data_IF_531530201758
#
_entry.id   IF_531530201758
#
_cell.length_a   1.000
_cell.length_b   1.000
_cell.length_c   1.000
_cell.angle_alpha   90.00
_cell.angle_beta   90.00
_cell.angle_gamma   90.00
#
_symmetry.space_group_name_H-M   'P 1'
#
loop_
_entity.id
_entity.type
_entity.pdbx_description
1 polymer ?
#
# COMPACT_ATOMS: atom_id res chain seq x y z
N UNK A 1 4.89 6.88 -29.78
CA UNK A 1 4.67 5.62 -30.44
C UNK A 1 4.05 4.98 -29.79
N UNK A 2 2.51 4.43 -29.58
CA UNK A 2 1.89 3.64 -28.74
C UNK A 2 2.62 1.95 -28.97
N UNK A 3 3.16 1.31 -27.60
CA UNK A 3 3.61 0.22 -28.19
C UNK A 3 2.04 -0.79 -28.39
N UNK A 4 1.36 -1.80 -28.91
CA UNK A 4 0.52 -2.17 -28.92
C UNK A 4 0.07 -3.78 -28.61
N UNK A 5 1.43 -3.84 -27.49
CA UNK A 5 1.41 -4.92 -26.37
C UNK A 5 1.07 -4.33 -25.00
N UNK A 6 1.33 -3.00 -24.84
CA UNK A 6 0.97 -2.65 -23.70
C UNK A 6 -0.51 -1.67 -23.47
N UNK A 7 -1.31 -2.41 -23.13
CA UNK A 7 -2.77 -1.58 -22.84
C UNK A 7 -3.17 -0.26 -22.23
N UNK A 8 -3.52 0.90 -22.52
CA UNK A 8 -3.31 2.05 -21.93
C UNK A 8 -4.95 2.44 -21.87
N UNK A 9 -5.09 3.33 -20.71
CA UNK A 9 -6.01 3.91 -20.95
C UNK A 9 -6.44 5.56 -20.37
N UNK A 10 -6.08 6.29 -21.73
CA UNK A 10 -5.53 7.86 -21.67
C UNK A 10 -6.58 8.66 -20.98
N UNK A 11 -7.85 8.11 -21.09
CA UNK A 11 -8.96 8.66 -20.73
C UNK A 11 -9.02 8.14 -18.91
N UNK A 12 -9.09 7.24 -18.41
CA UNK A 12 -9.24 6.49 -17.07
C UNK A 12 -8.34 7.61 -16.11
N UNK A 13 -9.20 7.90 -15.24
CA UNK A 13 -8.17 9.02 -14.12
C UNK A 13 -7.18 9.59 -14.17
N UNK A 14 -7.97 10.81 -16.14
CA UNK A 14 -7.08 11.24 -16.81
C UNK A 14 -6.71 12.85 -15.73
N UNK A 15 -5.37 13.38 -15.54
CA UNK A 15 -5.62 14.44 -14.65
C UNK A 15 -5.95 14.23 -13.04
N UNK A 16 -5.78 12.91 -12.57
CA UNK A 16 -5.80 12.54 -11.38
C UNK A 16 -4.86 11.85 -10.96
N UNK A 17 -4.55 12.43 -8.91
CA UNK A 17 -3.76 11.56 -8.49
C UNK A 17 -4.12 10.24 -7.66
N UNK A 18 -3.14 9.18 -8.05
CA UNK A 18 -4.05 7.55 -7.77
C UNK A 18 -2.41 7.26 -7.22
N UNK A 19 -2.59 6.90 -5.57
CA UNK A 19 -1.64 6.96 -4.45
C UNK A 19 -1.91 5.14 -4.65
N UNK A 20 -0.57 4.45 -4.37
CA UNK A 20 -0.57 2.92 -4.34
C UNK A 20 -0.03 2.35 -3.29
N UNK A 21 -0.54 1.82 -2.51
CA UNK A 21 -0.19 0.68 -0.79
C UNK A 21 -0.13 -0.48 -1.35
N UNK A 22 0.99 -0.79 -0.72
CA UNK A 22 2.18 -2.14 -2.07
C UNK A 22 1.97 -3.50 -0.37
N UNK A 23 1.52 -4.49 -0.60
CA UNK A 23 1.51 -5.70 0.38
C UNK A 23 2.84 -5.71 1.34
N UNK A 24 2.74 -6.70 2.05
CA UNK A 24 4.18 -7.12 2.82
C UNK A 24 5.17 -7.43 2.24
N UNK A 25 6.29 -6.82 2.78
CA UNK A 25 7.73 -7.85 1.58
C UNK A 25 7.34 -6.91 0.49
N UNK A 26 6.82 -6.28 -0.12
CA UNK A 26 6.82 -5.19 -1.24
C UNK A 26 7.26 -4.35 -1.39
N UNK A 27 7.18 -3.50 -2.57
CA UNK A 27 7.75 -1.99 -2.41
C UNK A 27 7.48 -1.47 -3.93
N UNK A 28 7.71 0.00 -3.65
CA UNK A 28 7.13 1.15 -4.67
C UNK A 28 7.43 0.78 -5.94
N UNK A 29 8.89 -0.06 -6.44
CA UNK A 29 9.15 -0.96 -7.76
C UNK A 29 8.19 -2.08 -8.06
N UNK A 30 7.42 -2.38 -7.43
CA UNK A 30 7.22 -3.48 -8.09
C UNK A 30 5.99 -3.77 -9.12
N UNK A 31 5.98 -4.69 -9.77
CA UNK A 31 5.16 -4.62 -10.71
C UNK A 31 3.56 -4.48 -10.80
N UNK A 32 3.42 -4.28 -10.09
CA UNK A 32 1.76 -3.67 -10.19
C UNK A 32 2.15 -1.91 -10.33
N UNK A 33 2.77 -1.42 -9.64
CA UNK A 33 3.57 0.01 -9.59
C UNK A 33 3.55 0.18 -11.10
N UNK A 34 4.65 -0.14 -11.71
CA UNK A 34 4.29 -0.10 -13.16
C UNK A 34 3.61 -0.31 -13.87
N UNK A 35 2.56 -1.45 -13.80
CA UNK A 35 1.05 -1.45 -14.61
C UNK A 35 0.62 -0.73 -14.12
N UNK A 36 0.21 -0.14 -13.39
CA UNK A 36 -0.49 1.37 -13.18
C UNK A 36 -0.14 2.32 -13.63
N UNK A 37 1.07 2.65 -13.78
CA UNK A 37 1.71 3.83 -14.36
C UNK A 37 1.57 3.75 -16.08
N UNK A 38 1.68 2.71 -16.39
CA UNK A 38 1.53 1.95 -18.15
C UNK A 38 -0.21 2.28 -18.30
N UNK A 39 -0.85 1.44 -17.66
CA UNK A 39 -1.82 1.68 -17.68
C UNK A 39 -3.37 3.13 -17.80
N UNK A 40 -3.18 3.92 -16.25
CA UNK A 40 -3.28 5.02 -16.07
C UNK A 40 -2.18 6.55 -16.37
N UNK A 41 -1.92 6.01 -17.98
CA UNK A 41 -0.90 6.55 -18.10
C UNK A 41 -1.44 8.54 -18.02
N UNK A 42 -2.44 8.86 -17.74
CA UNK A 42 -2.80 10.50 -18.01
C UNK A 42 -2.99 10.94 -16.61
N UNK A 43 -2.31 9.58 -15.25
CA UNK A 43 -2.55 10.06 -13.83
C UNK A 43 -1.10 10.00 -13.19
N UNK A 44 -0.91 10.72 -12.31
CA UNK A 44 -0.09 10.75 -11.37
C UNK A 44 -0.22 9.95 -10.38
N UNK A 45 0.96 8.55 -10.77
CA UNK A 45 0.74 7.38 -9.86
C UNK A 45 1.69 7.58 -8.35
N UNK A 46 1.36 7.94 -7.40
CA UNK A 46 2.53 7.86 -5.98
C UNK A 46 2.39 6.72 -5.59
N UNK A 47 3.64 6.21 -5.17
CA UNK A 47 4.18 4.77 -4.49
C UNK A 47 5.10 4.71 -4.10
N UNK A 48 5.13 4.64 -2.46
CA UNK A 48 6.76 4.98 -1.92
C UNK A 48 6.55 3.98 -1.16
N UNK A 49 8.00 3.79 -0.66
CA UNK A 49 8.84 2.55 -0.07
C UNK A 49 8.06 2.83 1.34
N UNK A 50 7.22 1.41 1.72
CA UNK A 50 6.63 1.73 3.49
C UNK A 50 7.87 1.34 4.03
N UNK A 51 7.93 2.07 5.30
CA UNK A 51 8.62 1.45 6.82
C UNK A 51 8.70 0.39 7.12
N UNK A 52 9.04 -0.26 7.62
CA UNK A 52 9.15 -2.07 8.67
C UNK A 52 7.98 -1.42 9.52
N UNK A 53 8.18 -0.75 10.28
CA UNK A 53 7.24 -0.40 11.37
C UNK A 53 5.73 0.08 10.88
N UNK A 54 4.80 -0.25 11.37
CA UNK A 54 3.84 -0.15 10.76
C UNK A 54 2.89 1.23 11.47
N UNK A 55 3.41 1.21 12.82
CA UNK A 55 2.95 3.43 12.95
C UNK A 55 3.61 4.46 11.96
N UNK A 56 5.25 4.02 11.61
CA UNK A 56 5.55 4.87 10.92
C UNK A 56 5.46 4.49 9.45
N UNK A 57 4.88 3.63 8.86
CA UNK A 57 3.85 3.52 7.85
C UNK A 57 2.73 3.88 7.41
N UNK A 58 2.00 3.85 8.86
CA UNK A 58 0.17 4.85 8.85
C UNK A 58 0.81 6.56 8.90
N UNK A 59 1.84 6.66 9.52
CA UNK A 59 2.66 8.32 9.42
C UNK A 59 2.72 8.95 8.09
N UNK A 60 3.86 7.85 7.50
CA UNK A 60 3.86 8.09 6.29
C UNK A 60 2.87 8.37 5.44
N UNK A 61 2.19 7.49 4.96
CA UNK A 61 0.93 7.52 4.22
C UNK A 61 -0.27 8.74 4.88
N UNK A 62 -0.12 9.29 5.71
CA UNK A 62 -1.06 10.25 6.16
C UNK A 62 -0.17 11.12 6.09
N UNK A 63 1.25 11.53 5.68
CA UNK A 63 2.06 12.91 5.03
C UNK A 63 1.55 12.48 3.54
N UNK A 64 1.98 11.72 2.80
CA UNK A 64 1.71 11.66 1.31
C UNK A 64 0.19 12.29 1.39
N UNK A 65 -0.79 11.53 1.59
CA UNK A 65 -2.67 12.08 1.76
C UNK A 65 -2.46 14.12 1.67
N UNK A 66 -1.95 13.70 2.99
CA UNK A 66 -1.83 15.36 3.18
C UNK A 66 -0.90 16.24 1.99
N UNK A 67 -0.11 16.16 1.21
CA UNK A 67 1.21 16.32 0.46
C UNK A 67 0.43 16.29 -0.91
N UNK A 68 0.10 15.15 -1.55
CA UNK A 68 -0.62 14.60 -2.79
C UNK A 68 -1.71 15.25 -2.67
N UNK A 69 -3.06 14.64 -1.68
CA UNK A 69 -4.38 14.96 -2.05
C UNK A 69 -5.10 14.16 -3.13
N UNK A 70 -4.50 12.56 -3.03
CA UNK A 70 -5.24 11.57 -3.84
C UNK A 70 -6.31 11.35 -4.44
N UNK A 71 -7.06 11.80 -5.66
CA UNK A 71 -8.33 11.22 -5.83
C UNK A 71 -8.52 9.88 -5.60
N UNK A 72 -7.88 8.75 -5.01
CA UNK A 72 -8.05 7.40 -5.24
C UNK A 72 -6.34 7.26 -4.55
N UNK A 73 -7.10 5.91 -3.33
CA UNK A 73 -6.05 5.14 -2.67
C UNK A 73 -6.43 3.70 -2.80
N UNK A 74 -5.29 3.23 -3.69
CA UNK A 74 -5.26 1.97 -4.33
C UNK A 74 -4.52 0.92 -2.72
N UNK A 75 -5.11 -0.24 -2.10
CA UNK A 75 -4.16 -1.41 -0.92
C UNK A 75 -4.54 -2.00 -1.27
N UNK A 76 -2.89 -3.27 -1.50
CA UNK A 76 -3.56 -4.25 -2.18
C UNK A 76 -2.70 -5.44 -0.74
N UNK A 77 -2.90 -6.46 -0.45
CA UNK A 77 -2.78 -7.27 0.86
C UNK A 77 -2.55 -6.11 2.00
N UNK A 78 -1.76 -6.45 2.70
CA UNK A 78 -1.28 -5.43 4.05
C UNK A 78 -1.44 -4.28 3.45
N UNK A 79 -1.40 -3.41 1.88
CA UNK A 79 -1.34 -1.81 2.17
C UNK A 79 -2.94 -1.50 1.63
N UNK A 80 -3.74 -2.87 2.11
CA UNK A 80 -5.18 -2.76 2.03
C UNK A 80 -5.45 -2.43 3.44
N UNK A 81 -4.94 -3.12 4.49
CA UNK A 81 -5.15 -2.40 6.04
C UNK A 81 -4.89 -1.43 6.43
N UNK A 82 -3.75 -0.52 5.97
CA UNK A 82 -3.36 0.46 5.90
C UNK A 82 -3.94 2.04 4.85
N UNK A 83 -4.67 1.22 3.79
CA UNK A 83 -5.55 2.37 3.37
C UNK A 83 -7.06 1.75 4.10
N UNK A 84 -7.03 1.02 4.13
CA UNK A 84 -8.43 1.17 4.98
C UNK A 84 -8.95 2.46 5.87
N UNK A 85 -7.59 2.62 6.51
CA UNK A 85 -7.14 3.68 7.73
C UNK A 85 -7.54 5.04 7.09
N UNK A 86 -7.31 4.99 5.80
CA UNK A 86 -7.09 6.91 5.29
C UNK A 86 -7.99 7.32 4.90
N UNK A 87 -9.04 7.77 6.10
CA UNK A 87 -10.48 8.38 5.86
C UNK A 87 -10.45 9.63 5.05
N UNK A 88 -11.61 9.41 4.00
CA UNK A 88 -12.10 11.62 3.99
C UNK A 88 -10.93 10.80 1.90
N UNK A 89 -10.76 9.83 1.78
CA UNK A 89 -10.29 9.76 0.56
C UNK A 89 -11.32 8.15 -0.58
N UNK A 90 -11.45 8.06 -1.49
CA UNK A 90 -12.02 7.35 -2.45
C UNK A 90 -10.89 5.93 -2.41
N UNK A 91 -10.94 5.11 -2.11
CA UNK A 91 -10.36 3.75 -1.83
C UNK A 91 -11.02 2.33 -2.60
N UNK A 92 -9.74 1.60 -3.18
CA UNK A 92 -10.25 0.52 -3.27
C UNK A 92 -9.15 -0.58 -2.59
N UNK A 93 -9.77 -1.30 -1.69
CA UNK A 93 -9.46 -2.59 -0.97
C UNK A 93 -8.81 -3.86 -2.21
N UNK A 94 -7.93 -4.29 -2.12
CA UNK A 94 -7.70 -5.39 -3.06
C UNK A 94 -7.02 -6.54 -2.09
N UNK A 95 -8.10 -7.62 -1.90
CA UNK A 95 -7.99 -8.75 -0.76
C UNK A 95 -6.77 -8.35 0.52
N UNK A 96 -7.55 -7.13 1.36
CA UNK A 96 -6.86 -6.80 1.90
C UNK A 96 -6.55 -7.58 3.40
N UNK A 97 -5.81 -7.66 3.89
CA UNK A 97 -5.04 -8.59 4.95
C UNK A 97 -5.35 -7.54 6.18
N UNK A 98 -6.28 -7.16 6.63
CA UNK A 98 -6.91 -6.71 7.61
C UNK A 98 -6.61 -7.39 8.97
N UNK A 99 -5.91 -8.24 9.54
CA UNK A 99 -5.05 -8.84 10.61
C UNK A 99 -4.03 -9.34 10.44
N UNK A 100 -2.89 -8.99 9.87
CA UNK A 100 -1.76 -9.36 8.98
C UNK A 100 -1.00 -9.51 10.16
N UNK A 101 -0.61 -9.40 11.66
CA UNK A 101 -0.15 -9.64 12.52
C UNK A 101 -0.08 -11.03 12.82
N UNK A 102 -1.46 -11.53 12.83
CA UNK A 102 -1.96 -13.35 12.60
C UNK A 102 -1.63 -13.67 11.60
N UNK A 103 -1.39 -13.19 10.23
CA UNK A 103 -1.33 -14.20 9.34
C UNK A 103 0.63 -14.58 9.57
N UNK A 104 1.07 -12.96 10.04
CA UNK A 104 2.66 -13.45 10.41
C UNK A 104 2.56 -14.56 11.29
N UNK A 105 1.89 -14.78 12.29
CA UNK A 105 2.26 -16.12 13.34
C UNK A 105 2.07 -17.55 12.38
N UNK A 106 0.98 -17.28 12.39
CA UNK A 106 0.30 -18.85 11.37
C UNK A 106 1.38 -19.03 9.97
N UNK A 107 1.51 -18.09 9.25
CA UNK A 107 2.42 -18.89 7.84
C UNK A 107 3.61 -18.89 7.52
N UNK A 108 4.42 -18.81 9.22
CA UNK A 108 5.88 -18.80 8.56
C UNK A 108 6.75 -17.26 8.44
N UNK A 109 5.90 -16.29 8.48
CA UNK A 109 6.46 -14.87 8.17
C UNK A 109 7.45 -14.22 9.14
N UNK A 110 7.69 -14.75 10.36
CA UNK A 110 8.75 -14.30 11.33
C UNK A 110 10.54 -15.04 10.67
N UNK A 111 11.12 -14.53 11.02
CA UNK A 111 12.66 -14.46 11.33
C UNK A 111 13.05 -13.88 9.95
N UNK A 112 14.06 -13.81 9.21
CA UNK A 112 14.33 -13.18 8.29
C UNK A 112 13.92 -13.37 6.94
N UNK A 113 13.20 -12.29 6.62
CA UNK A 113 12.56 -12.19 5.12
C UNK A 113 13.06 -11.71 4.08
N UNK A 114 12.81 -11.62 2.40
CA UNK A 114 13.72 -10.76 1.54
C UNK A 114 12.59 -10.07 0.44
N UNK A 115 12.36 -8.93 0.63
CA UNK A 115 11.61 -7.91 -0.04
C UNK A 115 11.55 -8.51 -1.31
N UNK A 116 10.51 -8.98 -2.25
CA UNK A 116 9.96 -9.15 -3.52
C UNK A 116 10.74 -8.56 -4.39
N UNK A 117 10.51 -7.30 -4.42
CA UNK A 117 10.71 -6.65 -5.61
C UNK A 117 12.09 -5.57 -4.65
N UNK A 118 13.40 -4.69 -5.21
CA UNK A 118 14.10 -3.98 -5.21
C UNK A 118 13.30 -3.03 -4.07
N UNK A 119 13.95 -2.34 -3.12
CA UNK A 119 14.08 -0.79 -2.62
C UNK A 119 14.34 0.53 -3.11
N UNK A 120 13.95 1.64 -3.09
CA UNK A 120 14.79 2.54 -2.90
C UNK A 120 15.90 2.52 -2.49
N UNK A 121 15.25 2.53 -0.59
CA UNK A 121 16.75 2.61 0.15
C UNK A 121 17.62 1.19 0.01
N UNK A 122 17.62 0.63 -1.05
CA UNK A 122 18.61 -0.18 -1.40
C UNK A 122 18.48 -1.43 -0.05
N UNK A 123 17.61 -1.84 0.65
CA UNK A 123 17.50 -2.59 1.48
C UNK A 123 17.03 -4.03 1.23
N UNK A 124 17.44 -5.62 1.09
CA UNK A 124 16.90 -6.32 0.47
C UNK A 124 16.32 -7.47 1.47
N UNK A 125 16.64 -7.18 2.92
CA UNK A 125 16.16 -8.33 3.30
C UNK A 125 15.83 -7.34 5.01
N UNK A 126 14.78 -7.81 5.39
CA UNK A 126 14.86 -7.51 6.92
C UNK A 126 14.19 -8.47 7.82
N UNK A 127 13.93 -8.24 9.28
CA UNK A 127 14.20 -9.33 10.15
C UNK A 127 12.14 -8.95 10.73
N UNK A 128 11.76 -10.11 10.79
CA UNK A 128 10.23 -10.49 11.79
C UNK A 128 10.19 -10.60 13.00
N UNK A 129 10.64 -10.02 14.14
CA UNK A 129 10.48 -10.44 15.13
C UNK A 129 8.86 -10.88 16.02
N UNK A 130 8.60 -10.83 17.30
CA UNK A 130 7.54 -11.00 18.04
C UNK A 130 7.03 -9.70 18.64
N UNK A 131 7.70 -9.19 18.74
CA UNK A 131 7.48 -7.25 19.14
C UNK A 131 7.28 -6.36 17.58
N UNK A 132 7.68 -6.61 16.56
CA UNK A 132 7.22 -6.21 15.08
C UNK A 132 5.47 -7.06 14.88
N UNK A 133 5.56 -8.17 14.93
CA UNK A 133 3.92 -8.79 15.11
C UNK A 133 3.68 -8.06 15.72
N UNK A 134 3.57 -7.88 17.05
CA UNK A 134 2.82 -7.03 18.16
C UNK A 134 2.59 -5.98 17.74
N UNK A 135 3.34 -5.01 17.20
CA UNK A 135 3.22 -3.42 16.50
C UNK A 135 2.23 -3.44 15.42
N UNK A 136 2.22 -4.75 14.44
CA UNK A 136 1.35 -4.92 13.38
C UNK A 136 -0.25 -5.42 13.79
N UNK A 137 -0.47 -6.40 15.05
CA UNK A 137 -1.82 -5.78 15.69
C UNK A 137 -2.11 -4.86 16.11
N UNK A 138 -1.52 -4.31 17.25
CA UNK A 138 -1.54 -3.01 16.94
C UNK A 138 -2.61 -2.04 16.64
N UNK A 139 -1.35 -1.75 15.64
CA UNK A 139 -2.20 -0.71 14.24
C UNK A 139 -3.41 -1.57 13.49
N UNK A 140 -3.31 -2.70 13.30
CA UNK A 140 -4.67 -3.05 12.60
C UNK A 140 -5.69 -3.52 13.23
N UNK A 141 -5.91 -3.48 14.65
CA UNK A 141 -6.88 -3.33 15.50
C UNK A 141 -7.70 -2.05 15.59
N UNK A 142 -7.17 -0.85 15.11
CA UNK A 142 -7.47 0.36 14.77
C UNK A 142 -8.11 0.40 13.24
N UNK A 143 -8.67 -0.94 12.66
CA UNK A 143 -9.34 -1.25 11.62
C UNK A 143 -10.89 -0.68 11.82
N UNK A 144 -11.61 0.03 11.02
CA UNK A 144 -13.17 0.02 11.43
C UNK A 144 -13.26 1.47 11.87
N UNK A 145 -11.99 2.06 12.74
CA UNK A 145 -12.72 2.80 14.23
C UNK A 145 -12.82 4.33 14.22
N UNK A 146 -12.86 4.72 12.65
CA UNK A 146 -13.04 6.10 11.95
C UNK A 146 -14.25 6.03 11.10
N UNK A 147 -15.32 4.93 10.97
CA UNK A 147 -16.42 5.09 10.23
C UNK A 147 -17.34 6.00 10.41
N UNK A 148 -17.37 7.20 9.58
CA UNK A 148 -18.63 7.98 9.06
C UNK A 148 -20.21 7.21 8.31
N UNK A 149 -20.90 8.27 8.75
CA UNK A 149 -22.64 7.34 7.99
C UNK A 149 -21.93 7.89 6.39
N UNK A 150 -20.80 8.64 6.01
CA UNK A 150 -20.72 9.28 4.28
C UNK A 150 -19.43 7.74 3.84
N UNK A 151 -19.16 7.30 4.74
CA UNK A 151 -18.40 5.75 4.43
C UNK A 151 -19.52 4.59 3.82
N UNK A 152 -20.77 4.35 3.98
CA UNK A 152 -21.51 3.77 3.68
C UNK A 152 -22.33 3.67 1.93
#
# INVERSE_FOLDING_TARGET
MENKYVKQFPDLMAGKTVMYVHGFGSSAQSGTVRRLREVLCSATVIAEDMPLHPQEAIDLLHRLCDEHHPDLIIGTSMGGMYAEQLYGYDRILTNPALCIGDTMSAHGLTGTQTFQNPRQDGQQTFYVDKALVKEYRTVSERRFSGLTAADG
#
